data_IF_334546554481
#
_entry.id   IF_334546554481
#
_cell.length_a   1.000
_cell.length_b   1.000
_cell.length_c   1.000
_cell.angle_alpha   90.00
_cell.angle_beta   90.00
_cell.angle_gamma   90.00
#
_symmetry.space_group_name_H-M   'P 1'
#
loop_
_entity.id
_entity.type
_entity.pdbx_description
1 polymer ?
#
# COMPACT_ATOMS: atom_id res chain seq x y z
N UNK A 1 -10.11 53.81 -62.41
CA UNK A 1 -8.98 53.27 -61.50
C UNK A 1 -8.65 52.85 -60.31
N UNK A 2 -9.60 53.80 -59.56
CA UNK A 2 -9.55 53.41 -58.02
C UNK A 2 -10.61 52.49 -57.14
N UNK A 3 -11.69 52.34 -58.53
CA UNK A 3 -12.23 51.23 -57.38
C UNK A 3 -11.82 49.63 -57.80
N UNK A 4 -11.25 50.05 -58.61
CA UNK A 4 -10.53 48.33 -59.12
C UNK A 4 -9.16 48.17 -58.47
N UNK A 5 -8.63 49.57 -58.04
CA UNK A 5 -7.58 49.16 -56.45
C UNK A 5 -7.95 48.90 -55.86
N UNK A 6 -8.89 49.21 -55.05
CA UNK A 6 -9.81 49.44 -53.93
C UNK A 6 -10.56 47.63 -53.56
N UNK A 7 -11.21 46.88 -54.47
CA UNK A 7 -11.47 45.65 -54.68
C UNK A 7 -10.43 45.15 -54.69
N UNK A 8 -9.11 45.08 -55.30
CA UNK A 8 -7.87 44.02 -55.80
C UNK A 8 -7.66 44.15 -53.77
N UNK A 9 -7.50 45.54 -53.12
CA UNK A 9 -6.81 45.47 -51.81
C UNK A 9 -8.00 44.77 -51.06
N UNK A 10 -9.04 44.78 -51.39
CA UNK A 10 -10.13 44.00 -50.47
C UNK A 10 -10.09 42.22 -50.55
N UNK A 11 -9.64 42.06 -52.18
CA UNK A 11 -10.06 40.68 -52.63
C UNK A 11 -8.57 39.89 -51.60
N UNK A 12 -7.40 40.78 -51.73
CA UNK A 12 -6.07 40.24 -50.99
C UNK A 12 -5.84 40.23 -49.71
N UNK A 13 -7.07 40.92 -48.80
CA UNK A 13 -7.24 40.35 -47.19
C UNK A 13 -8.54 39.03 -47.07
N UNK A 14 -9.38 39.24 -48.36
CA UNK A 14 -10.04 38.00 -47.81
C UNK A 14 -9.32 36.54 -48.09
N UNK A 15 -8.49 36.55 -49.08
CA UNK A 15 -7.50 36.01 -49.59
C UNK A 15 -6.35 35.57 -48.14
N UNK A 16 -5.65 36.78 -47.90
CA UNK A 16 -4.86 36.32 -46.57
C UNK A 16 -6.21 35.73 -45.84
N UNK A 17 -6.87 36.57 -45.09
CA UNK A 17 -7.61 35.60 -44.02
C UNK A 17 -7.98 34.42 -44.33
N UNK A 18 -8.60 33.98 -45.74
CA UNK A 18 -8.92 32.21 -45.85
C UNK A 18 -7.67 31.84 -45.80
N UNK A 19 -6.33 31.93 -46.03
CA UNK A 19 -4.88 31.12 -45.97
C UNK A 19 -4.87 31.18 -44.74
N UNK A 20 -4.74 31.64 -43.63
CA UNK A 20 -4.62 31.74 -42.19
C UNK A 20 -6.12 30.66 -41.97
N UNK A 21 -7.20 31.07 -42.17
CA UNK A 21 -7.83 29.95 -42.06
C UNK A 21 -7.35 28.85 -42.35
N UNK A 22 -7.04 28.47 -43.27
CA UNK A 22 -6.81 26.58 -44.15
C UNK A 22 -5.39 26.81 -42.87
N UNK A 23 -4.97 27.42 -42.85
CA UNK A 23 -3.30 26.65 -41.74
C UNK A 23 -4.42 26.39 -40.93
N UNK A 24 -4.84 27.15 -39.86
CA UNK A 24 -5.24 27.08 -38.60
C UNK A 24 -6.38 25.74 -38.49
N UNK A 25 -6.70 25.17 -39.90
CA UNK A 25 -7.53 23.96 -39.78
C UNK A 25 -7.03 23.11 -39.99
N UNK A 26 -5.90 23.34 -40.66
CA UNK A 26 -4.63 22.37 -41.13
C UNK A 26 -4.01 21.65 -39.87
N UNK A 27 -3.88 22.52 -38.44
CA UNK A 27 -3.04 22.86 -37.41
C UNK A 27 -3.80 21.86 -36.55
N UNK A 28 -5.41 22.19 -36.97
CA UNK A 28 -6.18 21.38 -35.82
C UNK A 28 -6.53 20.03 -36.56
N UNK A 29 -6.68 19.91 -37.80
CA UNK A 29 -6.62 18.12 -38.01
C UNK A 29 -5.87 17.19 -37.72
N UNK A 30 -4.40 17.93 -37.70
CA UNK A 30 -3.00 17.30 -37.30
C UNK A 30 -3.48 17.23 -35.66
N UNK A 31 -3.62 17.92 -35.26
CA UNK A 31 -4.17 18.18 -33.20
C UNK A 31 -5.07 16.90 -33.04
N UNK A 32 -6.27 16.99 -34.02
CA UNK A 32 -7.31 15.40 -33.79
C UNK A 32 -6.62 14.34 -34.34
N UNK A 33 -5.75 14.21 -35.21
CA UNK A 33 -5.07 12.84 -35.90
C UNK A 33 -4.19 12.45 -34.26
N UNK A 34 -3.77 13.22 -34.16
CA UNK A 34 -2.99 13.46 -33.09
C UNK A 34 -3.25 12.35 -31.65
N UNK A 35 -4.68 12.86 -31.16
CA UNK A 35 -5.33 12.67 -30.15
C UNK A 35 -6.06 10.94 -30.78
N UNK A 36 -6.75 10.69 -32.00
CA UNK A 36 -7.12 9.70 -32.63
C UNK A 36 -5.97 8.81 -31.70
N UNK A 37 -4.77 8.84 -32.59
CA UNK A 37 -3.57 7.96 -32.54
C UNK A 37 -3.67 7.49 -30.82
N UNK A 38 -3.45 8.72 -29.88
CA UNK A 38 -3.49 8.75 -28.73
C UNK A 38 -4.58 7.61 -28.03
N UNK A 39 -6.18 7.94 -28.68
CA UNK A 39 -7.03 6.79 -27.84
C UNK A 39 -6.91 5.57 -28.68
N UNK A 40 -6.46 5.68 -29.68
CA UNK A 40 -5.77 3.79 -29.97
C UNK A 40 -4.97 3.49 -29.42
N UNK A 41 -4.01 4.06 -29.41
CA UNK A 41 -2.86 3.80 -27.95
C UNK A 41 -2.89 3.17 -26.63
N UNK A 42 -3.93 4.16 -25.95
CA UNK A 42 -4.64 3.97 -24.58
C UNK A 42 -5.06 2.95 -24.87
N UNK A 43 -6.46 2.75 -25.81
CA UNK A 43 -6.92 1.80 -25.93
C UNK A 43 -6.84 0.31 -25.69
N UNK A 44 -5.61 -0.02 -26.60
CA UNK A 44 -4.74 -0.97 -26.42
C UNK A 44 -4.39 -1.73 -25.52
N UNK A 45 -3.91 -0.49 -24.48
CA UNK A 45 -2.68 -0.55 -23.96
C UNK A 45 -3.99 -1.40 -22.55
N UNK A 46 -5.19 -0.26 -22.27
CA UNK A 46 -6.41 -0.75 -21.05
C UNK A 46 -6.60 -1.80 -21.52
N UNK A 47 -7.11 -2.60 -22.91
CA UNK A 47 -7.22 -4.09 -23.12
C UNK A 47 -6.49 -5.18 -22.84
N UNK A 48 -5.14 -4.75 -23.37
CA UNK A 48 -3.93 -5.73 -22.19
C UNK A 48 -3.62 -6.15 -21.07
N UNK A 49 -4.00 -4.91 -20.60
CA UNK A 49 -3.86 -4.34 -19.13
C UNK A 49 -5.00 -5.58 -18.23
N UNK A 50 -6.06 -5.61 -18.81
CA UNK A 50 -7.72 -5.86 -18.77
C UNK A 50 -7.50 -7.37 -18.89
N UNK A 51 -6.67 -7.99 -19.94
CA UNK A 51 -6.41 -9.30 -20.08
C UNK A 51 -5.53 -9.93 -19.20
N UNK A 52 -4.17 -9.42 -18.75
CA UNK A 52 -3.62 -9.79 -17.83
C UNK A 52 -4.00 -9.57 -16.12
N UNK A 53 -5.08 -9.02 -16.04
CA UNK A 53 -5.75 -9.46 -15.12
C UNK A 53 -6.43 -10.46 -14.60
N UNK A 54 -7.39 -10.73 -15.68
CA UNK A 54 -7.97 -11.80 -16.37
C UNK A 54 -7.18 -13.14 -16.04
N UNK A 55 -5.86 -13.63 -16.70
CA UNK A 55 -4.95 -14.08 -16.99
C UNK A 55 -4.50 -14.46 -16.04
N UNK A 56 -4.08 -13.51 -14.80
CA UNK A 56 -3.86 -13.52 -13.10
C UNK A 56 -5.16 -14.49 -12.44
N UNK A 57 -6.32 -13.88 -12.82
CA UNK A 57 -7.46 -14.63 -11.50
C UNK A 57 -7.37 -15.96 -12.34
N UNK A 58 -7.27 -16.58 -13.96
CA UNK A 58 -7.50 -17.80 -13.69
C UNK A 58 -6.40 -18.18 -13.65
N UNK A 59 -5.08 -17.86 -13.63
CA UNK A 59 -3.90 -18.68 -12.80
C UNK A 59 -4.63 -19.35 -11.41
N UNK A 60 -4.78 -18.16 -10.33
CA UNK A 60 -5.63 -18.80 -9.36
C UNK A 60 -6.46 -19.23 -8.96
N UNK A 61 -7.42 -19.10 -9.88
CA UNK A 61 -8.34 -20.41 -10.12
C UNK A 61 -7.89 -21.51 -10.77
N UNK A 62 -7.23 -21.80 -11.12
CA UNK A 62 -6.61 -22.85 -11.58
C UNK A 62 -5.73 -23.74 -10.52
N UNK A 63 -4.79 -22.70 -9.99
CA UNK A 63 -4.28 -23.55 -8.66
C UNK A 63 -5.43 -23.99 -7.23
N UNK A 64 -6.18 -23.22 -7.56
CA UNK A 64 -7.19 -23.85 -6.50
C UNK A 64 -7.97 -25.03 -6.86
N UNK A 65 -8.13 -24.73 -8.06
CA UNK A 65 -8.60 -26.18 -8.58
C UNK A 65 -8.09 -27.51 -8.55
N UNK A 66 -6.62 -27.47 -9.01
CA UNK A 66 -5.83 -28.28 -9.04
C UNK A 66 -5.56 -28.56 -7.68
N UNK A 67 -5.51 -27.76 -5.99
CA UNK A 67 -5.58 -28.19 -4.90
C UNK A 67 -6.60 -28.94 -4.17
N UNK A 68 -7.89 -28.53 -4.88
CA UNK A 68 -9.31 -29.62 -4.70
C UNK A 68 -9.12 -30.84 -5.46
N UNK A 69 -8.44 -31.03 -6.56
CA UNK A 69 -8.29 -32.15 -7.37
C UNK A 69 -7.32 -33.33 -6.32
N UNK A 70 -6.67 -32.39 -6.09
CA UNK A 70 -5.32 -33.29 -5.63
C UNK A 70 -5.92 -33.74 -4.16
N UNK A 71 -6.28 -33.10 -2.80
CA UNK A 71 -7.32 -33.38 -1.84
C UNK A 71 -7.94 -34.28 -2.38
N UNK A 72 -8.84 -34.70 -3.15
CA UNK A 72 -9.78 -35.61 -3.67
C UNK A 72 -9.01 -36.88 -3.84
N UNK A 73 -8.20 -36.45 -4.54
CA UNK A 73 -6.99 -38.01 -5.08
C UNK A 73 -6.57 -38.82 -3.81
N UNK A 74 -6.11 -37.51 -2.83
CA UNK A 74 -5.49 -38.27 -2.08
C UNK A 74 -6.48 -38.99 -0.86
N UNK A 75 -7.15 -38.43 -0.85
CA UNK A 75 -8.29 -39.06 0.47
C UNK A 75 -9.09 -40.56 -0.72
N UNK A 76 -9.38 -40.44 -1.19
CA UNK A 76 -9.51 -41.77 -2.45
C UNK A 76 -8.32 -43.08 -2.33
N UNK A 77 -7.05 -42.15 -2.41
CA UNK A 77 -6.12 -43.02 -2.56
C UNK A 77 -6.16 -43.94 -0.82
N UNK A 78 -5.80 -42.74 0.14
CA UNK A 78 -5.90 -43.18 1.90
C UNK A 78 -7.08 -44.43 1.47
N UNK A 79 -8.63 -44.02 1.21
CA UNK A 79 -9.39 -44.86 1.79
C UNK A 79 -9.28 -46.17 1.12
N UNK A 80 -8.77 -46.51 -0.12
CA UNK A 80 -8.19 -47.70 -1.23
C UNK A 80 -7.59 -48.42 -0.40
N UNK A 81 -6.12 -47.68 0.19
CA UNK A 81 -5.33 -48.62 0.77
C UNK A 81 -5.74 -48.98 1.98
N UNK A 82 -6.49 -48.45 2.75
CA UNK A 82 -6.77 -49.17 3.89
C UNK A 82 -8.29 -50.51 3.86
N UNK A 83 -8.88 -50.11 2.98
CA UNK A 83 -9.89 -51.59 2.06
C UNK A 83 -8.52 -52.56 1.25
N UNK A 84 -7.67 -51.94 0.42
CA UNK A 84 -6.56 -53.37 0.44
C UNK A 84 -6.41 -53.74 1.22
N UNK A 85 -5.82 -53.15 2.21
CA UNK A 85 -4.89 -53.87 3.04
C UNK A 85 -6.07 -55.07 4.15
N UNK A 86 -7.03 -54.36 4.29
CA UNK A 86 -8.07 -54.73 4.97
C UNK A 86 -8.52 -56.38 4.59
N UNK A 87 -8.32 -56.32 3.02
CA UNK A 87 -8.73 -57.11 2.17
C UNK A 87 -7.43 -58.34 2.26
N UNK A 88 -7.00 -57.91 2.30
CA UNK A 88 -5.36 -58.71 2.19
C UNK A 88 -5.04 -59.42 3.86
N UNK A 89 -5.04 -58.67 4.78
CA UNK A 89 -5.67 -59.04 6.11
C UNK A 89 -6.53 -60.23 5.99
N UNK A 90 -7.59 -60.60 5.32
CA UNK A 90 -9.00 -61.00 5.46
C UNK A 90 -8.25 -62.58 4.65
N UNK A 91 -7.82 -62.21 3.58
CA UNK A 91 -7.09 -63.20 2.65
C UNK A 91 -6.65 -63.98 3.31
N UNK A 92 -5.41 -63.48 3.51
CA UNK A 92 -4.08 -64.33 5.22
C UNK A 92 -5.04 -64.97 5.85
N UNK A 93 -5.95 -64.48 6.51
CA UNK A 93 -6.57 -65.08 8.11
C UNK A 93 -7.62 -65.88 7.41
N UNK A 94 -8.48 -66.11 6.10
CA UNK A 94 -9.23 -66.86 5.47
C UNK A 94 -8.23 -68.37 4.80
N UNK A 95 -7.64 -68.37 4.44
CA UNK A 95 -6.38 -68.96 3.92
C UNK A 95 -5.76 -70.04 5.26
N UNK A 96 -5.45 -69.37 6.21
CA UNK A 96 -4.57 -70.22 7.53
C UNK A 96 -5.66 -70.34 8.27
N UNK A 97 -7.20 -70.34 8.47
CA UNK A 97 -8.25 -70.69 8.99
C UNK A 97 -8.81 -72.20 7.98
N UNK A 98 -8.59 -72.24 6.97
CA UNK A 98 -8.82 -73.43 6.03
C UNK A 98 -7.75 -74.10 6.31
N UNK A 99 -6.53 -73.35 6.02
CA UNK A 99 -5.36 -74.98 6.08
C UNK A 99 -5.54 -75.47 8.08
N UNK A 100 -5.75 -75.08 9.08
CA UNK A 100 -6.31 -75.18 10.24
C UNK A 100 -7.27 -76.13 10.08
N UNK A 101 -8.52 -75.54 9.76
CA UNK A 101 -9.85 -76.61 9.42
C UNK A 101 -9.67 -77.82 8.70
N UNK A 102 -8.49 -77.95 7.56
CA UNK A 102 -8.23 -79.19 7.17
C UNK A 102 -7.00 -79.96 8.15
N UNK A 103 -6.41 -79.61 9.03
CA UNK A 103 -5.59 -80.43 10.00
C UNK A 103 -6.62 -81.03 11.11
N UNK A 104 -7.11 -80.05 11.37
CA UNK A 104 -8.41 -80.20 12.23
C UNK A 104 -8.95 -81.65 11.87
N UNK A 105 -9.62 -81.56 10.58
CA UNK A 105 -10.35 -82.47 10.33
C UNK A 105 -9.93 -84.00 9.93
N UNK A 106 -8.53 -83.52 9.49
CA UNK A 106 -7.90 -84.96 9.31
C UNK A 106 -7.49 -85.73 10.61
N UNK A 107 -6.86 -84.92 11.36
CA UNK A 107 -6.69 -84.96 13.25
C UNK A 107 -8.08 -85.88 13.24
N UNK A 108 -9.28 -85.69 13.11
CA UNK A 108 -10.36 -86.79 14.22
C UNK A 108 -10.47 -88.30 13.40
N UNK A 109 -9.56 -88.48 12.36
CA UNK A 109 -9.40 -89.46 11.67
C UNK A 109 -8.72 -90.51 12.93
N UNK A 110 -7.76 -89.98 13.64
CA UNK A 110 -6.44 -90.29 13.90
C UNK A 110 -7.27 -91.63 15.44
N UNK A 111 -7.25 -92.96 15.40
CA UNK A 111 -7.79 -93.82 15.74
C UNK A 111 -6.63 -94.23 17.37
N UNK A 112 -5.23 -93.68 16.95
CA UNK A 112 -4.18 -94.86 18.18
C UNK A 112 -4.67 -93.53 19.25
N UNK A 113 -4.40 -94.24 20.67
CA UNK A 113 -4.90 -93.45 21.89
C UNK A 113 -3.23 -92.69 22.48
N UNK A 114 -1.96 -93.21 21.88
CA UNK A 114 -0.14 -92.76 22.00
C UNK A 114 -0.59 -91.03 21.62
N UNK A 115 -1.50 -90.81 20.60
CA UNK A 115 -1.46 -89.33 19.41
C UNK A 115 -1.97 -88.15 20.30
N UNK A 116 -2.78 -88.87 22.01
CA UNK A 116 -3.26 -87.49 22.65
C UNK A 116 -2.61 -85.76 22.55
N UNK A 117 -1.57 -86.08 23.02
CA UNK A 117 -0.78 -84.62 22.59
C UNK A 117 -0.58 -84.15 21.43
N UNK A 118 -1.10 -84.57 19.92
CA UNK A 118 -1.11 -84.10 19.01
C UNK A 118 -2.50 -83.33 18.88
N UNK A 119 -3.64 -84.06 19.67
CA UNK A 119 -5.01 -83.63 20.26
C UNK A 119 -4.95 -81.77 20.54
N UNK A 120 -4.59 -81.95 21.22
CA UNK A 120 -4.20 -80.93 22.57
C UNK A 120 -3.54 -79.77 21.46
N UNK A 121 -2.80 -80.21 20.74
CA UNK A 121 -1.96 -78.89 19.82
C UNK A 121 -3.05 -78.02 18.80
N UNK A 122 -3.50 -79.72 18.21
CA UNK A 122 -4.61 -79.27 17.35
C UNK A 122 -5.82 -78.27 17.55
N UNK A 123 -6.40 -78.39 18.97
CA UNK A 123 -7.06 -77.97 19.69
C UNK A 123 -6.36 -76.66 20.19
N UNK A 124 -5.11 -76.06 20.64
CA UNK A 124 -4.70 -75.04 20.85
C UNK A 124 -4.59 -73.92 19.69
N UNK A 125 -4.51 -74.72 18.51
CA UNK A 125 -3.88 -73.53 17.57
C UNK A 125 -5.33 -73.58 16.84
N UNK A 126 -6.40 -74.20 16.78
CA UNK A 126 -7.41 -73.90 16.50
C UNK A 126 -7.86 -72.59 17.22
N UNK A 127 -8.04 -73.09 18.91
CA UNK A 127 -8.35 -71.72 19.27
C UNK A 127 -8.36 -70.63 19.21
N UNK A 128 -6.40 -70.52 19.10
CA UNK A 128 -5.93 -69.67 18.75
C UNK A 128 -5.63 -68.63 17.10
N UNK A 129 -6.38 -69.30 16.34
CA UNK A 129 -6.67 -68.80 15.27
C UNK A 129 -7.10 -67.47 15.10
N UNK A 130 -6.15 -66.59 14.32
CA UNK A 130 -6.51 -65.31 13.96
C UNK A 130 -7.74 -65.35 13.34
N UNK A 131 -8.49 -65.61 12.84
CA UNK A 131 -9.55 -65.85 12.16
C UNK A 131 -10.86 -65.24 13.13
N UNK A 132 -10.58 -65.73 14.33
CA UNK A 132 -11.92 -65.85 15.62
C UNK A 132 -11.67 -63.96 16.10
N UNK A 133 -10.61 -63.75 15.95
CA UNK A 133 -10.38 -62.27 16.16
C UNK A 133 -10.17 -60.96 14.94
N UNK A 134 -11.02 -61.49 14.04
CA UNK A 134 -11.17 -60.91 12.93
C UNK A 134 -12.41 -59.80 13.04
N UNK A 135 -12.40 -58.53 12.78
CA UNK A 135 -13.60 -57.84 12.42
C UNK A 135 -13.60 -57.81 10.96
N UNK A 136 -15.20 -57.77 10.91
CA UNK A 136 -15.57 -57.95 9.49
C UNK A 136 -16.28 -57.09 9.27
N UNK A 137 -16.28 -55.24 9.85
CA UNK A 137 -16.59 -54.14 9.40
C UNK A 137 -15.61 -53.30 8.64
N UNK A 138 -15.98 -53.10 7.42
CA UNK A 138 -15.25 -52.12 6.55
C UNK A 138 -14.23 -51.06 7.92
N UNK A 139 -13.17 -50.97 7.81
CA UNK A 139 -12.21 -50.06 8.72
C UNK A 139 -12.84 -48.53 7.92
N UNK A 140 -13.14 -48.12 7.03
CA UNK A 140 -13.72 -47.01 6.12
C UNK A 140 -14.88 -47.37 5.70
N UNK A 141 -15.50 -45.96 5.70
CA UNK A 141 -16.40 -45.42 4.55
C UNK A 141 -16.08 -45.11 3.07
N UNK A 142 -17.22 -45.71 2.14
CA UNK A 142 -17.40 -45.11 1.08
C UNK A 142 -17.53 -43.22 0.64
N UNK A 143 -18.07 -42.65 1.62
CA UNK A 143 -18.83 -41.47 1.95
C UNK A 143 -17.78 -40.34 1.93
N UNK A 144 -17.65 -39.40 -0.15
CA UNK A 144 -17.19 -38.16 0.16
C UNK A 144 -17.46 -37.04 0.25
N UNK A 145 -18.97 -36.92 0.65
CA UNK A 145 -19.70 -35.89 0.61
C UNK A 145 -18.91 -34.78 1.31
N UNK A 146 -18.18 -34.75 2.20
CA UNK A 146 -17.70 -33.47 3.10
C UNK A 146 -16.67 -32.63 2.36
N UNK A 147 -15.95 -33.25 1.09
CA UNK A 147 -15.56 -32.70 -0.25
C UNK A 147 -16.12 -32.21 -1.18
N UNK A 148 -17.51 -32.12 -0.86
CA UNK A 148 -18.72 -31.48 -2.41
C UNK A 148 -18.16 -30.12 -1.66
N UNK A 149 -17.92 -29.15 -3.28
CA UNK A 149 -17.55 -27.56 -2.89
C UNK A 149 -18.99 -26.97 -3.80
N UNK A 150 -19.40 -25.56 -3.43
CA UNK A 150 -20.03 -24.79 -3.75
C UNK A 150 -19.71 -23.11 -4.36
N UNK A 151 -19.99 -23.15 -5.17
CA UNK A 151 -19.15 -21.87 -5.82
C UNK A 151 -20.13 -20.31 -5.78
N UNK A 152 -21.20 -20.80 -5.25
CA UNK A 152 -22.22 -19.28 -5.31
C UNK A 152 -21.76 -18.43 -4.92
N UNK A 153 -21.11 -18.15 -3.82
CA UNK A 153 -20.58 -16.98 -3.86
C UNK A 153 -19.53 -16.22 -4.82
N UNK A 154 -18.45 -16.92 -4.64
CA UNK A 154 -17.41 -16.64 -5.68
C UNK A 154 -17.92 -16.26 -7.22
N UNK A 155 -19.44 -16.66 -7.63
CA UNK A 155 -19.74 -16.44 -8.58
C UNK A 155 -20.46 -15.29 -8.92
N UNK A 156 -21.32 -14.90 -7.60
CA UNK A 156 -21.77 -13.79 -7.36
C UNK A 156 -20.89 -12.66 -7.32
N UNK A 157 -19.46 -12.95 -6.41
CA UNK A 157 -18.62 -12.13 -6.62
C UNK A 157 -17.84 -11.77 -8.01
N UNK A 158 -17.50 -12.51 -8.61
CA UNK A 158 -17.28 -12.60 -10.01
C UNK A 158 -18.28 -11.54 -11.45
N UNK A 159 -19.42 -11.92 -11.18
CA UNK A 159 -20.11 -11.05 -11.30
C UNK A 159 -20.44 -9.85 -10.93
N UNK A 160 -20.21 -9.17 -9.89
CA UNK A 160 -19.93 -7.79 -9.51
C UNK A 160 -18.98 -7.35 -9.95
N UNK A 161 -18.08 -7.72 -10.85
CA UNK A 161 -16.63 -7.09 -11.21
C UNK A 161 -16.85 -6.11 -11.92
N UNK A 162 -16.58 -5.00 -12.12
CA UNK A 162 -16.69 -3.81 -12.68
C UNK A 162 -15.83 -2.54 -12.55
N UNK A 163 -15.69 -1.59 -14.06
CA UNK A 163 -14.36 -0.85 -14.01
C UNK A 163 -14.12 -0.10 -12.63
N UNK A 164 -12.85 0.15 -12.29
CA UNK A 164 -12.98 1.48 -11.03
C UNK A 164 -13.27 2.99 -11.24
N UNK A 165 -14.67 2.87 -10.45
CA UNK A 165 -15.15 4.19 -10.68
C UNK A 165 -13.95 5.70 -10.88
N UNK A 166 -14.62 6.66 -11.04
CA UNK A 166 -13.37 7.69 -10.68
C UNK A 166 -13.84 8.25 -9.32
N UNK A 167 -12.32 8.03 -8.83
CA UNK A 167 -12.40 8.82 -7.19
C UNK A 167 -13.18 10.11 -7.15
N UNK A 168 -13.79 10.44 -6.02
CA UNK A 168 -14.12 11.54 -5.60
C UNK A 168 -13.77 12.65 -5.42
N UNK A 169 -13.31 13.93 -5.53
CA UNK A 169 -12.61 15.03 -4.92
C UNK A 169 -12.47 14.40 -3.14
N UNK A 170 -11.38 14.81 -2.43
CA UNK A 170 -11.29 14.65 -1.29
C UNK A 170 -11.53 15.96 -0.67
N UNK A 171 -11.69 16.32 0.64
CA UNK A 171 -11.76 17.68 0.99
C UNK A 171 -10.91 17.48 2.55
N UNK A 172 -9.77 18.92 2.04
CA UNK A 172 -9.22 18.95 2.73
C UNK A 172 -9.93 19.67 3.87
N UNK A 173 -9.35 19.40 5.28
CA UNK A 173 -9.83 19.96 6.48
C UNK A 173 -9.11 20.80 7.49
N UNK A 174 -9.39 22.18 7.14
CA UNK A 174 -8.78 23.36 7.68
C UNK A 174 -8.43 23.19 8.98
N UNK A 175 -9.46 22.91 10.07
CA UNK A 175 -8.76 22.74 11.32
C UNK A 175 -8.30 21.88 11.60
N UNK A 176 -7.76 20.98 11.54
CA UNK A 176 -6.63 19.68 11.14
C UNK A 176 -5.28 19.25 10.64
N UNK A 177 -5.34 20.88 9.74
CA UNK A 177 -4.36 21.42 8.86
C UNK A 177 -3.45 22.17 10.23
N UNK A 178 -1.78 21.94 10.37
CA UNK A 178 -1.24 22.48 11.01
C UNK A 178 -0.16 23.31 10.26
N UNK A 179 0.02 24.21 11.11
CA UNK A 179 1.28 25.16 10.35
C UNK A 179 2.06 25.78 11.50
N UNK A 180 3.56 24.63 11.77
CA UNK A 180 4.48 24.87 12.76
C UNK A 180 5.52 24.83 12.37
N UNK A 181 7.08 25.37 12.95
CA UNK A 181 8.16 25.10 12.88
C UNK A 181 8.54 24.65 11.34
N UNK A 182 8.48 25.60 10.28
CA UNK A 182 9.09 25.83 8.81
C UNK A 182 8.33 24.49 8.42
N UNK A 183 7.16 23.59 9.01
CA UNK A 183 6.71 22.80 7.97
C UNK A 183 4.76 23.18 8.29
N UNK A 184 4.17 22.29 7.58
CA UNK A 184 2.78 22.39 6.86
C UNK A 184 1.93 21.14 7.09
N UNK A 185 1.37 20.73 7.86
CA UNK A 185 0.54 19.13 7.85
C UNK A 185 -0.97 20.01 7.24
N UNK A 186 -0.99 18.84 6.30
CA UNK A 186 -2.26 18.68 5.33
C UNK A 186 -3.11 17.48 5.60
N UNK A 187 -3.96 17.96 6.42
CA UNK A 187 -5.34 16.81 6.41
C UNK A 187 -6.57 16.87 5.60
N UNK A 188 -6.81 16.00 5.07
CA UNK A 188 -8.12 15.72 4.68
C UNK A 188 -8.58 14.50 4.66
N UNK A 189 -10.06 14.07 4.08
CA UNK A 189 -10.70 13.25 3.81
C UNK A 189 -11.65 13.30 3.66
N UNK A 190 -11.96 11.40 2.34
CA UNK A 190 -13.12 11.44 1.76
C UNK A 190 -14.22 11.35 2.27
N UNK A 191 -15.37 11.93 1.11
CA UNK A 191 -16.46 12.06 1.49
C UNK A 191 -17.29 10.98 1.36
N UNK A 192 -16.81 9.88 1.23
CA UNK A 192 -17.38 8.48 0.75
C UNK A 192 -16.48 7.34 1.35
N UNK A 193 -16.35 6.89 1.95
CA UNK A 193 -15.42 5.56 2.07
C UNK A 193 -15.24 4.52 0.84
N UNK A 194 -14.34 4.89 0.06
CA UNK A 194 -13.79 4.60 -1.15
C UNK A 194 -12.60 3.64 -0.81
N UNK A 195 -12.73 2.02 -0.77
CA UNK A 195 -11.97 1.17 -0.63
C UNK A 195 -10.88 1.13 -1.94
N UNK A 196 -11.27 1.83 -3.00
CA UNK A 196 -10.39 1.73 -4.18
C UNK A 196 -9.21 2.38 -5.02
N UNK A 197 -9.35 3.67 -3.60
CA UNK A 197 -7.99 4.90 -3.36
C UNK A 197 -6.64 3.90 -3.35
N UNK A 198 -6.12 4.11 -4.49
CA UNK A 198 -4.32 3.95 -4.26
C UNK A 198 -3.34 4.53 -3.38
N UNK A 199 -3.88 5.94 -4.17
CA UNK A 199 -2.70 6.88 -3.81
C UNK A 199 -3.69 8.41 -3.59
N UNK A 200 -2.73 9.51 -3.25
CA UNK A 200 -3.13 11.06 -3.13
C UNK A 200 -1.95 11.35 -3.71
N UNK A 201 -2.54 12.63 -4.16
CA UNK A 201 -1.48 13.51 -4.66
C UNK A 201 -2.02 14.79 -4.30
N UNK A 202 -1.15 15.55 -3.60
CA UNK A 202 -1.14 17.00 -3.19
C UNK A 202 -0.58 18.21 -3.62
N UNK A 203 -1.31 18.99 -4.09
CA UNK A 203 -0.23 20.28 -4.77
C UNK A 203 -0.23 21.61 -3.77
N UNK A 204 0.73 22.12 -3.91
CA UNK A 204 0.85 23.27 -3.01
C UNK A 204 1.79 24.36 -3.74
N UNK A 205 1.47 25.83 -3.49
CA UNK A 205 1.85 26.80 -4.24
C UNK A 205 1.97 28.01 -3.12
N UNK A 206 3.54 28.61 -2.78
CA UNK A 206 3.31 30.01 -1.78
C UNK A 206 2.85 31.00 -3.00
N UNK A 207 1.94 31.80 -2.09
CA UNK A 207 1.32 33.46 -2.28
C UNK A 207 1.52 34.15 -1.16
N UNK A 208 1.17 35.48 -1.53
CA UNK A 208 1.08 36.63 -1.05
C UNK A 208 -0.44 36.86 -1.28
N UNK A 209 -1.27 36.39 -1.59
CA UNK A 209 -2.75 37.12 -1.52
C UNK A 209 -3.72 35.78 -0.75
N UNK A 210 -4.56 36.27 0.22
CA UNK A 210 -5.36 35.67 1.07
C UNK A 210 -6.50 35.06 -0.31
N UNK A 211 -6.79 33.71 -0.08
CA UNK A 211 -7.92 33.48 -0.50
C UNK A 211 -7.64 32.48 -2.14
N UNK A 212 -8.56 32.82 -2.54
CA UNK A 212 -8.60 31.35 -3.79
C UNK A 212 -7.78 31.70 -5.11
N UNK A 213 -7.18 30.95 -5.29
CA UNK A 213 -6.31 30.91 -6.61
C UNK A 213 -6.68 31.69 -7.54
N UNK A 214 -6.11 32.81 -7.42
CA UNK A 214 -6.23 33.70 -8.77
C UNK A 214 -5.66 33.20 -10.30
N UNK A 215 -6.48 33.36 -11.17
CA UNK A 215 -6.30 32.96 -12.62
C UNK A 215 -5.08 33.42 -13.32
N UNK A 216 -4.78 34.86 -12.72
CA UNK A 216 -3.33 35.46 -13.16
C UNK A 216 -1.67 34.86 -12.44
N UNK A 217 -2.11 34.20 -11.36
CA UNK A 217 -0.73 33.64 -10.54
C UNK A 217 0.17 32.77 -11.45
N UNK A 218 1.13 33.06 -12.40
CA UNK A 218 2.05 32.32 -13.12
C UNK A 218 2.71 31.14 -12.29
N UNK A 219 2.77 30.78 -10.96
CA UNK A 219 3.32 30.26 -10.03
C UNK A 219 2.66 28.42 -10.55
N UNK A 220 3.56 27.85 -10.96
CA UNK A 220 3.19 26.30 -11.07
C UNK A 220 2.96 25.29 -9.51
N UNK A 221 2.49 25.13 -9.47
CA UNK A 221 2.15 24.09 -8.24
C UNK A 221 2.86 22.87 -8.17
N UNK A 222 3.78 23.10 -7.16
CA UNK A 222 4.64 21.88 -6.38
C UNK A 222 3.63 20.96 -6.51
N UNK A 223 4.21 19.38 -6.74
CA UNK A 223 3.26 18.15 -6.88
C UNK A 223 4.18 17.25 -5.70
N UNK A 224 3.21 16.75 -5.01
CA UNK A 224 3.38 15.31 -4.08
C UNK A 224 3.05 14.44 -4.68
N UNK A 225 3.30 13.27 -4.84
CA UNK A 225 2.59 12.07 -5.07
C UNK A 225 2.59 10.74 -4.14
N UNK A 226 2.40 9.62 -4.20
CA UNK A 226 2.06 8.61 -3.94
C UNK A 226 2.30 8.53 -2.39
N UNK A 227 0.91 9.39 -1.77
CA UNK A 227 0.59 9.72 -0.51
C UNK A 227 -0.01 8.32 0.34
N UNK A 228 0.09 7.68 1.06
CA UNK A 228 -0.63 6.82 0.99
C UNK A 228 -2.05 6.97 2.23
N UNK A 229 -1.50 7.82 3.41
CA UNK A 229 -2.30 8.63 4.47
C UNK A 229 -3.02 9.68 3.66
N UNK A 230 -3.84 9.93 4.61
CA UNK A 230 -4.99 11.15 4.67
C UNK A 230 -4.35 12.49 4.98
N UNK A 231 -3.42 12.42 5.56
CA UNK A 231 -2.30 13.54 6.07
C UNK A 231 -1.24 13.66 5.57
N UNK A 232 -0.85 15.00 5.56
CA UNK A 232 1.06 14.83 4.69
C UNK A 232 1.54 15.95 5.40
N UNK A 233 2.83 16.18 5.60
CA UNK A 233 3.07 17.34 6.23
C UNK A 233 4.80 17.80 5.30
N UNK A 234 4.89 18.55 5.29
CA UNK A 234 5.86 19.33 4.41
C UNK A 234 6.69 20.18 5.55
N UNK A 235 8.07 20.04 5.01
CA UNK A 235 8.73 20.13 6.20
C UNK A 235 9.93 20.81 5.56
N UNK A 236 10.98 22.03 6.22
CA UNK A 236 11.82 22.76 4.91
C UNK A 236 11.71 23.52 4.68
N UNK A 237 10.32 24.28 5.09
CA UNK A 237 9.73 24.82 4.07
C UNK A 237 9.97 26.72 4.13
N UNK A 238 10.64 27.28 3.56
CA UNK A 238 10.75 28.63 4.21
C UNK A 238 9.51 29.38 3.71
N UNK A 239 9.19 30.21 4.81
CA UNK A 239 7.98 31.09 5.07
C UNK A 239 8.18 32.76 4.71
N UNK A 240 8.51 32.38 3.19
CA UNK A 240 8.80 34.12 2.39
C UNK A 240 7.94 34.58 2.28
N UNK A 241 6.45 33.71 2.15
CA UNK A 241 4.96 33.97 1.53
C UNK A 241 4.19 34.02 2.91
N UNK A 242 3.22 35.30 2.74
CA UNK A 242 2.27 35.04 3.70
C UNK A 242 1.56 33.47 3.89
N UNK A 243 1.41 33.28 2.80
CA UNK A 243 -0.16 32.24 2.34
C UNK A 243 0.70 31.22 1.50
N UNK A 244 0.11 29.73 1.65
CA UNK A 244 0.40 28.94 0.92
C UNK A 244 -1.34 28.17 0.80
N UNK A 245 -1.25 27.82 -0.86
CA UNK A 245 -2.36 27.12 -1.49
C UNK A 245 -1.78 25.71 -1.28
N UNK A 246 -3.14 24.92 -0.93
CA UNK A 246 -2.83 23.22 -1.10
C UNK A 246 -4.43 22.84 -2.09
N UNK A 247 -4.03 21.82 -2.30
CA UNK A 247 -5.14 21.16 -3.07
C UNK A 247 -5.02 19.40 -3.28
N UNK A 248 -5.98 18.49 -2.98
CA UNK A 248 -5.66 17.31 -3.10
C UNK A 248 -6.20 16.70 -4.01
N UNK A 249 -6.12 15.40 -4.64
CA UNK A 249 -6.74 14.48 -4.97
C UNK A 249 -6.66 13.12 -5.10
N UNK A 250 -7.43 12.27 -5.15
CA UNK A 250 -7.16 11.04 -4.73
C UNK A 250 -6.83 10.32 -6.49
N UNK A 251 -6.13 8.66 -6.13
CA UNK A 251 -6.22 8.71 -7.53
C UNK A 251 -6.18 6.81 -7.13
N UNK A 252 -7.14 6.24 -7.90
CA UNK A 252 -7.29 4.57 -8.14
C UNK A 252 -5.87 3.97 -9.25
N UNK A 253 -5.95 3.01 -8.75
CA UNK A 253 -5.06 2.16 -10.02
C UNK A 253 -5.75 2.77 -11.67
N UNK A 254 -6.90 2.72 -12.06
CA UNK A 254 -6.78 3.55 -13.33
C UNK A 254 -7.00 4.83 -13.95
N UNK A 255 -7.12 6.04 -12.84
CA UNK A 255 -7.60 6.92 -13.04
C UNK A 255 -7.59 8.13 -12.02
N UNK A 256 -6.85 9.61 -12.04
CA UNK A 256 -6.74 10.22 -10.75
C UNK A 256 -8.25 10.94 -11.17
N UNK A 257 -9.16 11.34 -9.90
CA UNK A 257 -10.12 11.69 -9.32
C UNK A 257 -9.60 13.42 -9.80
N UNK A 258 -10.95 14.30 -9.48
CA UNK A 258 -10.99 15.56 -8.95
C UNK A 258 -9.81 16.08 -8.32
N UNK A 259 -9.41 17.80 -8.42
CA UNK A 259 -8.82 18.06 -7.17
C UNK A 259 -10.13 18.54 -6.25
N UNK A 260 -9.67 18.29 -5.02
CA UNK A 260 -10.48 19.08 -3.62
C UNK A 260 -10.23 21.19 -4.29
N UNK A 261 -11.33 21.55 -3.56
CA UNK A 261 -11.37 23.12 -3.21
C UNK A 261 -10.26 23.32 -2.45
N UNK A 262 -9.19 24.05 -3.31
CA UNK A 262 -8.19 24.67 -2.89
C UNK A 262 -8.26 25.14 -1.37
N UNK A 263 -7.46 24.81 -0.64
CA UNK A 263 -7.61 25.80 0.36
C UNK A 263 -6.11 26.26 0.84
N UNK A 264 -6.12 27.67 1.61
CA UNK A 264 -5.51 28.85 1.70
C UNK A 264 -4.79 28.90 3.49
N UNK A 265 -3.88 28.27 3.49
CA UNK A 265 -3.16 28.36 5.07
C UNK A 265 -2.68 29.47 5.61
N UNK A 266 -2.17 30.37 6.20
CA UNK A 266 -1.80 31.35 6.64
C UNK A 266 -0.36 30.58 7.11
N UNK A 267 0.96 31.11 6.44
CA UNK A 267 2.06 30.94 7.04
C UNK A 267 2.87 31.84 8.13
N UNK A 268 2.25 31.60 9.21
CA UNK A 268 3.03 32.67 10.22
C UNK A 268 4.43 32.42 10.56
N UNK A 269 5.11 33.47 9.40
CA UNK A 269 6.68 33.43 9.52
C UNK A 269 7.01 34.32 10.80
N UNK A 270 7.36 33.84 12.16
CA UNK A 270 8.59 34.49 12.86
C UNK A 270 9.89 34.45 12.03
N UNK A 271 9.82 35.57 11.36
CA UNK A 271 11.14 36.05 11.08
C UNK A 271 11.69 36.72 12.14
N UNK A 272 12.42 36.14 12.94
CA UNK A 272 13.48 36.60 13.50
C UNK A 272 14.90 37.10 12.93
N UNK A 273 15.23 38.27 13.36
CA UNK A 273 16.24 39.10 12.15
C UNK A 273 17.04 38.76 14.01
N UNK A 274 18.58 38.21 13.82
CA UNK A 274 19.95 38.83 14.52
C UNK A 274 19.77 40.33 14.33
N UNK A 275 19.80 40.71 15.49
CA UNK A 275 20.25 42.17 16.32
C UNK A 275 21.78 42.58 16.77
N UNK A 276 21.99 42.83 15.58
CA UNK A 276 23.77 42.91 15.61
C UNK A 276 24.21 43.94 16.24
N UNK A 277 22.95 45.04 16.88
CA UNK A 277 23.18 46.20 17.68
C UNK A 277 23.17 45.61 19.91
N UNK A 278 22.98 44.23 19.70
CA UNK A 278 22.72 43.40 21.11
C UNK A 278 23.49 42.61 21.32
N UNK A 279 24.98 42.66 19.90
CA UNK A 279 25.73 41.37 20.35
C UNK A 279 27.03 42.08 20.56
N UNK A 280 27.40 40.95 21.38
CA UNK A 280 28.65 41.17 21.86
C UNK A 280 29.85 41.14 20.98
N UNK A 281 30.81 41.95 21.47
CA UNK A 281 31.67 42.95 20.58
C UNK A 281 32.79 41.93 19.77
N UNK A 282 32.66 40.74 19.94
CA UNK A 282 33.42 39.68 19.76
C UNK A 282 32.41 38.60 18.47
N UNK A 283 31.11 38.76 18.59
CA UNK A 283 30.19 38.09 17.98
C UNK A 283 30.34 39.09 16.72
N UNK A 284 30.29 38.96 15.33
CA UNK A 284 29.97 39.56 14.53
C UNK A 284 28.67 38.82 13.85
N UNK A 285 27.26 39.27 13.68
CA UNK A 285 26.15 38.88 13.80
C UNK A 285 25.44 39.45 12.32
N UNK A 286 25.58 38.64 11.13
CA UNK A 286 25.27 39.08 9.53
C UNK A 286 23.60 38.16 9.65
N UNK A 287 22.68 39.29 9.29
CA UNK A 287 21.56 38.52 9.34
C UNK A 287 21.02 37.10 9.31
N UNK A 288 21.34 35.74 9.07
CA UNK A 288 21.16 34.52 9.61
C UNK A 288 22.61 33.83 9.54
N UNK A 289 23.48 34.06 10.55
CA UNK A 289 25.28 34.21 10.53
C UNK A 289 25.59 34.26 12.13
N UNK A 290 26.24 34.03 12.65
CA UNK A 290 27.19 34.56 14.16
C UNK A 290 28.43 34.45 13.67
N UNK A 291 29.07 34.74 13.40
CA UNK A 291 30.57 34.21 13.41
C UNK A 291 31.55 35.17 14.71
N UNK A 292 32.49 34.24 15.34
CA UNK A 292 33.64 34.73 16.20
C UNK A 292 34.77 35.59 15.50
N UNK A 293 34.56 36.78 15.99
CA UNK A 293 35.81 37.27 15.83
C UNK A 293 36.65 37.86 16.76
N UNK A 294 38.24 37.14 16.96
CA UNK A 294 38.85 37.66 17.92
C UNK A 294 39.90 38.67 18.03
N UNK A 295 39.13 39.55 16.83
CA UNK A 295 39.61 40.98 17.16
C UNK A 295 38.77 42.42 17.36
N UNK A 296 37.45 41.55 17.49
CA UNK A 296 35.92 43.32 17.65
C UNK A 296 36.25 43.71 19.29
N UNK A 297 36.83 42.88 20.47
CA UNK A 297 37.21 43.10 21.97
C UNK A 297 38.34 43.57 22.51
N UNK A 298 39.41 44.08 21.47
CA UNK A 298 40.45 45.07 21.78
C UNK A 298 40.14 46.87 21.65
N UNK A 299 39.63 47.04 22.69
CA UNK A 299 39.27 48.15 22.86
C UNK A 299 38.27 48.89 24.08
N UNK A 300 38.36 48.59 25.17
CA UNK A 300 37.54 48.94 25.77
C UNK A 300 37.68 48.60 27.53
N UNK A 301 37.95 49.11 28.46
CA UNK A 301 37.98 48.88 29.81
C UNK A 301 36.35 48.70 30.15
N UNK A 302 36.75 47.63 31.46
CA UNK A 302 35.32 47.39 32.39
C UNK A 302 34.52 48.18 32.46
N UNK A 303 33.17 47.99 31.88
CA UNK A 303 31.89 48.84 32.63
C UNK A 303 31.40 47.88 32.94
N UNK A 304 30.88 47.66 34.37
CA UNK A 304 29.78 47.25 35.18
C UNK A 304 28.38 47.55 34.65
N UNK A 305 27.68 46.82 34.40
CA UNK A 305 26.41 46.64 33.89
C UNK A 305 25.61 46.40 35.13
N UNK A 306 25.03 46.95 35.74
CA UNK A 306 23.67 46.55 36.89
C UNK A 306 22.76 46.26 36.13
N UNK A 307 22.51 45.16 35.96
CA UNK A 307 21.15 44.61 35.69
C UNK A 307 19.88 44.60 36.88
N UNK A 308 18.51 45.23 36.04
CA UNK A 308 17.60 45.04 37.32
C UNK A 308 16.93 44.20 37.29
N UNK A 309 16.07 43.98 38.60
CA UNK A 309 15.97 42.17 39.24
C UNK A 309 14.98 41.35 38.60
N UNK A 310 14.23 42.44 37.35
CA UNK A 310 13.52 41.35 36.43
C UNK A 310 14.62 40.78 35.29
N UNK A 311 15.39 41.64 34.81
CA UNK A 311 16.04 41.28 33.92
C UNK A 311 17.30 40.07 34.57
N UNK A 312 17.58 40.06 35.38
CA UNK A 312 18.10 38.84 36.03
C UNK A 312 17.36 37.59 36.42
N UNK A 313 16.06 37.61 36.85
CA UNK A 313 15.19 36.73 36.75
C UNK A 313 15.36 35.85 35.15
N UNK A 314 15.28 36.84 34.25
CA UNK A 314 14.79 36.18 32.64
C UNK A 314 16.56 35.57 32.66
N UNK A 315 17.49 36.24 32.98
CA UNK A 315 18.39 35.75 32.77
C UNK A 315 18.82 34.29 33.79
N UNK A 316 17.98 33.80 34.82
CA UNK A 316 18.37 33.01 35.41
C UNK A 316 16.86 31.92 34.99
N UNK A 317 16.18 32.34 34.02
CA UNK A 317 15.36 31.28 33.60
C UNK A 317 16.04 30.84 32.15
N UNK A 318 16.63 31.47 31.87
CA UNK A 318 17.64 31.23 30.11
C UNK A 318 18.50 30.52 30.54
N UNK A 319 19.42 30.54 31.65
CA UNK A 319 20.48 30.05 31.87
C UNK A 319 19.89 28.42 32.74
N UNK A 320 18.87 28.34 33.45
CA UNK A 320 18.35 26.98 33.33
C UNK A 320 17.60 26.07 32.09
N UNK A 321 17.45 26.63 31.26
CA UNK A 321 16.74 26.12 30.28
C UNK A 321 18.27 26.03 29.34
N UNK A 322 19.16 26.99 29.14
CA UNK A 322 20.15 26.31 28.46
C UNK A 322 20.88 25.30 29.53
N UNK A 323 21.44 25.81 30.96
CA UNK A 323 21.76 24.36 31.47
C UNK A 323 21.22 23.18 31.42
N UNK A 324 19.65 23.09 31.04
CA UNK A 324 18.98 21.70 30.89
C UNK A 324 19.65 21.15 29.59
N UNK A 325 19.48 22.03 28.56
CA UNK A 325 19.60 21.79 27.28
C UNK A 325 21.24 21.12 26.81
N UNK A 326 22.13 22.06 28.05
CA UNK A 326 23.92 21.50 27.91
C UNK A 326 23.62 20.51 28.33
N UNK A 327 22.92 20.18 29.86
CA UNK A 327 22.81 18.84 30.13
C UNK A 327 21.88 17.72 29.62
N UNK A 328 21.50 17.84 28.99
CA UNK A 328 20.79 16.90 28.13
C UNK A 328 21.71 16.70 26.88
N UNK A 329 22.37 17.91 26.34
CA UNK A 329 23.19 17.69 24.93
C UNK A 329 24.60 16.34 25.81
N UNK A 330 24.57 16.81 26.63
CA UNK A 330 26.16 16.44 27.53
C UNK A 330 25.89 14.81 28.10
N UNK A 331 24.49 14.87 28.23
CA UNK A 331 24.01 13.18 28.71
C UNK A 331 24.12 12.45 27.37
N UNK A 332 23.51 12.85 26.58
CA UNK A 332 22.97 12.04 24.93
C UNK A 332 24.71 11.77 24.37
N UNK A 333 25.09 12.81 24.52
CA UNK A 333 26.55 12.59 23.88
C UNK A 333 27.32 11.72 24.56
N UNK A 334 27.66 11.75 26.01
CA UNK A 334 28.11 11.00 27.22
C UNK A 334 27.62 9.21 26.73
N UNK A 335 26.09 9.51 26.52
CA UNK A 335 25.52 7.69 26.68
C UNK A 335 26.25 7.14 25.00
N UNK A 336 26.08 8.14 24.22
CA UNK A 336 26.68 7.25 22.98
C UNK A 336 28.14 7.30 22.84
N UNK A 337 29.22 7.46 23.65
CA UNK A 337 30.94 7.35 23.48
C UNK A 337 31.33 6.78 24.14
N UNK A 338 30.81 6.20 25.35
CA UNK A 338 31.63 4.85 25.78
C UNK A 338 31.17 3.47 25.22
N UNK A 339 31.90 2.72 24.95
CA UNK A 339 31.57 1.34 24.60
C UNK A 339 30.64 0.34 25.81
#
# INVERSE_FOLDING_TARGET
>A
SLFRECLLMTLQRIISTLANKNDEIQNFIDTLNHTLKGVQANSSNILSELDEEFDSLYSILDEVKEGMINSIKQEQTRKSQELQSQISQCNNALENSEELLEFATRSLDIKEPEEFSKYVCVYHRVTMASAFRLSLKPKVSDNMTHLMVDFSQERQMLQTLKFLPVPKAPEIDPVECLVADNSVTVAWRMPEEDNKIDHFILEHRKTNFDGLPRVKDEQCWEIIDNIKGTEYTLSGLKFDSKYMNFRVRACNKAVAGEYSDPVTLETKALNFNLDNSSSHLNLKVEDTCVEWDPTGGKGQETRALNLSYEQMLLLTHFEAVLSEIFLFIYMTFTFYLLP
#
